data_IF_790511951773
#
_entry.id   IF_790511951773
#
_cell.length_a   1.000
_cell.length_b   1.000
_cell.length_c   1.000
_cell.angle_alpha   90.00
_cell.angle_beta   90.00
_cell.angle_gamma   90.00
#
_symmetry.space_group_name_H-M   'P 1'
#
loop_
_entity.id
_entity.type
_entity.pdbx_description
1 polymer ?
#
# COMPACT_ATOMS: atom_id res chain seq x y z
N UNK A 1 21.67 7.14 4.35
CA UNK A 1 20.36 7.99 4.05
C UNK A 1 19.52 7.80 5.25
N UNK A 2 19.22 9.01 5.77
CA UNK A 2 18.40 8.81 6.91
C UNK A 2 17.38 8.56 6.59
N UNK A 3 16.10 7.60 6.38
CA UNK A 3 14.84 7.78 5.77
C UNK A 3 13.88 8.67 7.08
N UNK A 4 13.02 9.70 5.86
CA UNK A 4 12.35 10.18 6.62
C UNK A 4 11.33 9.73 7.20
N UNK A 5 10.84 10.22 8.50
CA UNK A 5 9.73 9.64 9.55
C UNK A 5 8.43 9.40 8.88
N UNK A 6 8.36 10.40 8.13
CA UNK A 6 6.89 10.53 7.01
C UNK A 6 6.45 9.37 6.26
N UNK A 7 7.59 9.43 5.47
CA UNK A 7 7.78 8.06 4.56
C UNK A 7 7.83 6.79 5.02
N UNK A 8 8.31 6.61 6.23
CA UNK A 8 8.07 5.02 6.85
C UNK A 8 6.92 4.97 7.68
N UNK A 9 5.87 6.02 7.92
CA UNK A 9 4.63 6.03 8.35
C UNK A 9 3.48 5.84 6.83
N UNK A 10 4.06 6.53 5.47
CA UNK A 10 3.30 5.96 4.53
C UNK A 10 3.12 4.69 4.39
N UNK A 11 4.83 4.44 4.24
CA UNK A 11 4.84 3.05 3.88
C UNK A 11 4.33 1.77 4.40
N UNK A 12 4.21 2.15 6.44
CA UNK A 12 3.23 1.00 6.95
C UNK A 12 1.42 1.60 6.54
N UNK A 13 1.07 2.55 6.43
CA UNK A 13 -0.16 2.74 5.82
C UNK A 13 -0.25 1.50 4.46
N UNK A 14 0.48 1.93 3.68
CA UNK A 14 0.88 1.07 2.32
C UNK A 14 1.04 -0.25 2.64
N UNK A 15 1.74 -1.03 3.56
CA UNK A 15 1.27 -2.51 4.12
C UNK A 15 0.31 -2.60 4.34
N UNK A 16 -0.52 -2.00 5.87
CA UNK A 16 -1.84 -2.60 6.05
C UNK A 16 -2.94 -2.49 4.73
N UNK A 17 -2.93 -1.79 3.80
CA UNK A 17 -3.95 -1.30 2.32
C UNK A 17 -3.30 -2.94 1.91
N UNK A 18 -2.32 -3.61 1.63
CA UNK A 18 -1.79 -4.45 0.40
C UNK A 18 -2.03 -5.54 1.49
N UNK A 19 -2.26 -5.81 2.97
CA UNK A 19 -2.29 -6.93 3.79
C UNK A 19 -3.74 -7.09 3.56
N UNK A 20 -4.57 -6.14 3.77
CA UNK A 20 -5.68 -6.08 3.61
C UNK A 20 -6.80 -6.53 2.29
N UNK A 21 -5.74 -5.88 1.47
CA UNK A 21 -6.46 -6.09 0.18
C UNK A 21 -6.06 -7.59 -0.40
N UNK A 22 -4.93 -8.40 0.22
CA UNK A 22 -4.64 -9.06 -0.07
C UNK A 22 -5.69 -10.69 0.40
N UNK A 23 -5.88 -10.03 1.86
CA UNK A 23 -6.99 -10.84 2.74
C UNK A 23 -8.87 -10.37 1.92
N UNK A 24 -8.94 -9.33 1.12
CA UNK A 24 -9.79 -9.42 0.50
C UNK A 24 -9.98 -10.36 -0.65
N UNK A 25 -9.15 -10.14 -1.57
CA UNK A 25 -8.91 -10.79 -2.89
C UNK A 25 -8.46 -12.46 -2.30
N UNK A 26 -7.73 -12.83 -1.79
CA UNK A 26 -7.51 -14.42 -1.76
C UNK A 26 -8.40 -14.69 -0.90
N UNK A 27 -8.68 -14.29 0.10
CA UNK A 27 -9.11 -14.60 1.25
C UNK A 27 -10.75 -14.62 1.69
N UNK A 28 -11.04 -14.14 0.41
CA UNK A 28 -12.59 -13.96 0.58
C UNK A 28 -13.22 -12.96 1.47
N UNK A 29 -13.07 -12.15 2.40
CA UNK A 29 -12.78 -12.04 3.67
C UNK A 29 -13.64 -10.36 3.61
N UNK A 30 -15.08 -10.27 3.58
CA UNK A 30 -15.48 -9.28 3.66
C UNK A 30 -15.72 -8.34 4.76
N UNK A 31 -14.59 -7.50 4.64
CA UNK A 31 -14.24 -6.08 5.34
C UNK A 31 -14.91 -5.08 5.05
N UNK A 32 -15.40 -4.89 4.40
CA UNK A 32 -16.11 -3.73 3.76
C UNK A 32 -17.96 -4.02 3.45
N UNK A 33 -18.44 -2.92 4.52
CA UNK A 33 -19.96 -2.72 4.41
C UNK A 33 -20.11 -3.18 2.95
N UNK A 34 -21.82 -3.99 2.56
CA UNK A 34 -22.87 -4.11 1.34
C UNK A 34 -22.46 -3.26 0.37
N UNK A 35 -22.47 -1.80 1.25
CA UNK A 35 -23.07 -0.17 0.73
C UNK A 35 -21.62 0.00 0.01
N UNK A 36 -20.52 -0.19 0.29
CA UNK A 36 -19.45 -0.22 -0.19
C UNK A 36 -18.59 -1.02 -1.34
N UNK A 37 -19.01 -2.57 -0.88
CA UNK A 37 -18.50 -3.49 -1.86
C UNK A 37 -18.06 -3.08 -2.96
N UNK A 38 -17.78 -3.80 -3.93
CA UNK A 38 -17.82 -3.75 -5.55
C UNK A 38 -17.05 -4.67 -5.71
N UNK A 39 -16.93 -5.03 -7.39
CA UNK A 39 -16.59 -6.61 -7.58
C UNK A 39 -14.96 -6.43 -7.54
N UNK A 40 -14.14 -5.64 -7.61
CA UNK A 40 -13.03 -5.62 -7.30
C UNK A 40 -11.95 -5.04 -6.22
N UNK A 41 -12.66 -4.68 -5.22
CA UNK A 41 -12.36 -4.06 -4.10
C UNK A 41 -11.03 -4.70 -3.55
N UNK A 42 -10.92 -6.05 -3.42
CA UNK A 42 -9.34 -6.23 -2.50
C UNK A 42 -8.20 -5.75 -3.62
N UNK A 43 -8.50 -5.99 -4.86
CA UNK A 43 -7.69 -5.91 -6.10
C UNK A 43 -7.20 -4.07 -6.14
N UNK A 44 -8.30 -3.18 -5.96
CA UNK A 44 -8.22 -1.67 -5.73
C UNK A 44 -7.62 -1.52 -4.69
N UNK A 45 -7.14 -2.55 -3.42
CA UNK A 45 -6.76 -1.75 -2.05
C UNK A 45 -5.31 -2.15 -1.95
N UNK A 46 -4.64 -3.42 -3.10
CA UNK A 46 -3.72 -3.76 -3.16
C UNK A 46 -2.89 -2.66 -4.47
N UNK A 47 -3.73 -1.96 -5.19
CA UNK A 47 -3.04 -1.13 -6.17
C UNK A 47 -2.57 -0.26 -5.38
N UNK A 48 -4.03 0.57 -4.82
CA UNK A 48 -3.68 1.64 -3.79
C UNK A 48 -2.43 1.42 -2.52
N UNK A 49 -2.44 0.69 -2.33
CA UNK A 49 -1.30 0.09 -1.25
C UNK A 49 -0.16 0.70 -1.90
N UNK A 50 0.55 -0.05 -3.44
CA UNK A 50 1.29 -0.29 -3.91
C UNK A 50 1.85 0.59 -4.10
N UNK A 51 0.62 1.84 -4.99
CA UNK A 51 0.94 3.31 -4.99
C UNK A 51 1.40 4.29 -4.26
N UNK A 52 1.03 4.06 -2.70
CA UNK A 52 1.38 4.50 -1.14
C UNK A 52 2.97 4.42 -1.21
N UNK A 53 3.71 2.86 -1.75
CA UNK A 53 4.81 2.37 -1.47
C UNK A 53 5.43 3.42 -2.75
N UNK A 54 5.58 3.76 -3.79
CA UNK A 54 6.03 4.65 -4.79
C UNK A 54 7.08 5.98 -4.17
N UNK A 55 6.44 6.40 -3.23
CA UNK A 55 7.29 7.93 -2.41
C UNK A 55 8.85 7.52 -1.99
N UNK A 56 8.22 6.22 -1.17
CA UNK A 56 9.67 5.33 -0.38
C UNK A 56 10.83 5.14 -1.14
N UNK A 57 10.23 4.06 -2.38
CA UNK A 57 10.95 3.71 -3.59
C UNK A 57 11.21 4.77 -3.92
N UNK A 58 11.20 5.70 -4.35
CA UNK A 58 11.56 6.97 -5.10
C UNK A 58 12.99 7.85 -4.46
N UNK A 59 12.27 7.95 -3.15
CA UNK A 59 13.20 8.64 -2.13
C UNK A 59 14.99 7.54 -2.06
N UNK A 60 14.80 5.80 -1.74
CA UNK A 60 15.59 5.04 -1.81
C UNK A 60 16.69 5.19 -3.58
N UNK A 61 16.01 5.27 -4.25
CA UNK A 61 16.47 5.08 -5.54
C UNK A 61 17.09 6.18 -5.68
N UNK A 62 16.84 7.20 -5.75
CA UNK A 62 16.81 8.77 -6.21
C UNK A 62 18.53 8.97 -4.80
N UNK A 63 18.28 8.36 -3.94
CA UNK A 63 19.41 8.41 -2.72
C UNK A 63 20.86 7.59 -3.25
N UNK A 64 20.36 6.32 -3.41
CA UNK A 64 21.38 5.82 -3.91
C UNK A 64 22.05 6.26 -5.59
N UNK A 65 21.45 6.53 -6.61
CA UNK A 65 21.82 7.22 -7.39
C UNK A 65 22.87 8.85 -7.28
N UNK A 66 22.90 9.33 -6.24
CA UNK A 66 23.48 10.33 -6.00
C UNK A 66 24.71 9.64 -4.83
N UNK A 67 24.98 8.91 -4.94
CA UNK A 67 26.03 8.20 -3.92
C UNK A 67 26.77 7.54 -5.60
#
# INVERSE_FOLDING_TARGET
MKLPIHLAVLDFFACILIGLGMAMHFANVDFLPESMRFEKDGLVFIVVGIALMLPAVLYIVRGLRKR
#
